data_IF_450791720071
#
_entry.id   IF_450791720071
#
_cell.length_a   1.000
_cell.length_b   1.000
_cell.length_c   1.000
_cell.angle_alpha   90.00
_cell.angle_beta   90.00
_cell.angle_gamma   90.00
#
_symmetry.space_group_name_H-M   'P 1'
#
loop_
_entity.id
_entity.type
_entity.pdbx_description
1 polymer ?
#
# COMPACT_ATOMS: atom_id res chain seq x y z
N UNK A 1 4.06 17.22 9.81
CA UNK A 1 3.79 15.75 10.13
C UNK A 1 1.97 15.33 10.10
N UNK A 2 1.63 14.15 9.32
CA UNK A 2 0.37 14.33 9.43
C UNK A 2 -0.24 13.48 10.27
N UNK A 3 0.35 12.71 11.66
CA UNK A 3 -0.28 12.37 12.93
C UNK A 3 -0.03 13.55 13.93
N UNK A 4 -0.74 13.55 14.69
CA UNK A 4 -0.68 14.22 16.12
C UNK A 4 0.59 13.05 16.91
N UNK A 5 1.14 14.53 17.71
CA UNK A 5 2.28 13.95 18.46
C UNK A 5 1.40 13.22 19.42
N UNK A 6 2.05 11.63 19.59
CA UNK A 6 1.81 11.16 21.17
C UNK A 6 2.60 12.00 22.28
N UNK A 7 1.85 11.61 23.76
CA UNK A 7 2.27 12.02 24.79
C UNK A 7 3.38 11.26 24.88
N UNK A 8 4.63 12.09 25.82
CA UNK A 8 6.27 11.34 25.71
C UNK A 8 5.99 10.12 26.53
N UNK A 9 5.24 9.36 27.12
CA UNK A 9 5.16 8.48 28.04
C UNK A 9 4.05 7.35 27.02
N UNK A 10 3.64 7.50 25.80
CA UNK A 10 2.40 7.04 25.27
C UNK A 10 3.05 5.95 23.98
N UNK A 11 3.69 5.08 24.13
CA UNK A 11 3.74 4.27 22.21
C UNK A 11 2.13 4.49 21.83
N UNK A 12 2.59 5.04 20.56
CA UNK A 12 1.72 4.84 19.44
C UNK A 12 1.24 3.59 19.08
N UNK A 13 0.16 2.97 19.08
CA UNK A 13 0.00 1.15 18.85
C UNK A 13 -0.70 1.66 17.24
N UNK A 14 -0.52 0.57 16.40
CA UNK A 14 -0.91 0.83 14.85
C UNK A 14 -1.48 -0.87 14.44
N UNK A 15 -0.92 -1.04 13.28
CA UNK A 15 -1.43 -2.22 12.46
C UNK A 15 -0.50 -3.52 12.98
N UNK A 16 0.85 -3.64 13.62
CA UNK A 16 0.92 -4.45 14.93
C UNK A 16 0.46 -4.91 15.67
N UNK A 17 -0.19 -4.08 16.88
CA UNK A 17 -0.84 -4.31 17.47
C UNK A 17 -2.50 -5.22 17.11
N UNK A 18 -3.23 -4.53 16.25
CA UNK A 18 -4.18 -4.83 15.82
C UNK A 18 -3.96 -6.58 15.11
N UNK A 19 -2.87 -6.77 14.30
CA UNK A 19 -2.48 -8.22 13.97
C UNK A 19 -2.17 -9.30 15.00
N UNK A 20 -1.82 -8.82 16.31
CA UNK A 20 -1.32 -9.57 17.07
C UNK A 20 -2.57 -9.52 18.10
N UNK A 21 -3.80 -9.65 18.11
CA UNK A 21 -5.14 -9.47 18.30
C UNK A 21 -5.64 -8.82 19.32
N UNK A 22 -5.32 -6.88 19.04
CA UNK A 22 -6.25 -6.43 19.30
C UNK A 22 -7.11 -5.79 18.71
N UNK A 23 -8.19 -5.64 18.79
CA UNK A 23 -9.57 -4.65 17.95
C UNK A 23 -8.80 -3.26 17.73
N UNK A 24 -9.42 -3.05 16.71
CA UNK A 24 -9.27 -1.63 15.94
C UNK A 24 -10.59 -0.35 16.47
N UNK A 25 -9.67 0.01 17.13
CA UNK A 25 -10.23 1.65 17.89
C UNK A 25 -9.68 2.78 17.75
N UNK A 26 -10.87 3.82 17.24
CA UNK A 26 -10.48 4.87 16.90
C UNK A 26 -9.87 6.00 18.03
N UNK A 27 -8.98 6.49 17.90
CA UNK A 27 -8.19 7.62 18.71
C UNK A 27 -6.69 6.62 19.63
N UNK A 28 -7.38 4.96 19.51
CA UNK A 28 -6.09 4.49 19.80
C UNK A 28 -5.27 3.80 18.88
N UNK A 29 -5.44 2.55 18.05
CA UNK A 29 -4.71 2.54 17.13
C UNK A 29 -5.41 2.80 15.60
N UNK A 30 -5.96 3.35 15.25
CA UNK A 30 -7.10 3.73 14.28
C UNK A 30 -6.99 5.48 14.31
N UNK A 31 -6.00 6.59 13.72
CA UNK A 31 -5.60 7.79 14.48
C UNK A 31 -6.03 8.79 13.16
N UNK A 32 -6.86 9.70 13.92
CA UNK A 32 -7.03 10.98 13.02
C UNK A 32 -6.24 12.20 12.51
N UNK A 33 -5.63 12.32 11.38
CA UNK A 33 -4.73 13.14 10.76
C UNK A 33 -4.87 14.39 11.46
N UNK A 34 -3.67 15.34 11.43
CA UNK A 34 -4.03 16.94 11.36
C UNK A 34 -3.64 17.18 10.01
N UNK A 35 -4.57 17.47 9.48
CA UNK A 35 -4.80 18.18 8.13
C UNK A 35 -5.43 19.21 7.50
N UNK A 36 -5.24 20.29 7.66
CA UNK A 36 -6.24 21.24 7.23
C UNK A 36 -7.29 21.49 5.81
N UNK A 37 -6.64 20.55 4.93
CA UNK A 37 -6.99 20.40 3.41
C UNK A 37 -8.25 19.12 3.56
N UNK A 38 -7.97 18.55 4.08
CA UNK A 38 -8.71 17.28 4.34
C UNK A 38 -9.73 17.01 5.26
N UNK A 39 -9.15 17.78 6.58
CA UNK A 39 -10.32 17.82 7.81
C UNK A 39 -10.31 16.67 8.22
N UNK A 40 -11.36 16.41 9.11
CA UNK A 40 -11.70 15.49 9.77
C UNK A 40 -12.26 13.81 9.19
N UNK A 41 -11.15 13.80 8.41
CA UNK A 41 -11.85 12.95 7.34
C UNK A 41 -10.83 11.20 6.86
N UNK A 42 -9.80 11.94 7.32
CA UNK A 42 -8.12 11.06 6.89
C UNK A 42 -8.04 10.08 8.61
N UNK A 43 -8.16 8.99 8.42
CA UNK A 43 -7.73 8.16 9.68
C UNK A 43 -6.48 7.42 8.92
N UNK A 44 -5.56 6.98 9.40
CA UNK A 44 -4.69 5.93 9.60
C UNK A 44 -4.33 5.26 10.65
N UNK A 45 -3.84 4.42 9.82
CA UNK A 45 -3.28 3.25 10.91
C UNK A 45 -1.99 3.20 10.62
N UNK A 46 -0.93 3.35 11.89
CA UNK A 46 -0.04 3.67 11.85
C UNK A 46 0.78 2.34 11.50
N UNK A 47 2.08 2.30 11.00
CA UNK A 47 2.56 0.73 11.39
C UNK A 47 4.24 1.47 11.86
N UNK A 48 4.72 0.52 12.89
CA UNK A 48 6.03 0.94 13.48
C UNK A 48 6.81 -0.30 13.03
N UNK A 49 8.23 -0.20 13.09
CA UNK A 49 9.30 -1.03 13.25
C UNK A 49 8.68 -2.84 13.57
N UNK A 50 7.77 -2.92 14.35
CA UNK A 50 7.60 -4.01 15.56
C UNK A 50 6.86 -4.50 13.72
N UNK A 51 6.90 -4.28 13.20
CA UNK A 51 5.79 -4.92 11.78
C UNK A 51 6.94 -5.46 10.99
N UNK A 52 8.34 -5.19 11.20
CA UNK A 52 9.08 -6.02 10.18
C UNK A 52 9.12 -7.19 10.97
N UNK A 53 8.53 -7.37 12.18
CA UNK A 53 8.93 -8.93 12.72
C UNK A 53 7.74 -9.63 12.18
N UNK A 54 6.78 -9.63 12.04
CA UNK A 54 5.92 -10.13 11.55
C UNK A 54 5.20 -10.13 10.34
N UNK A 55 5.63 -9.39 9.15
CA UNK A 55 4.96 -9.26 7.53
C UNK A 55 5.14 -10.18 6.85
N UNK A 56 6.29 -11.07 7.49
CA UNK A 56 6.41 -12.57 5.94
C UNK A 56 5.95 -13.49 6.82
N UNK A 57 5.28 -13.51 8.17
CA UNK A 57 4.82 -14.90 8.71
C UNK A 57 3.23 -14.78 8.69
N UNK A 58 2.50 -13.67 8.80
CA UNK A 58 1.30 -13.57 8.86
C UNK A 58 0.23 -14.14 7.76
N UNK A 59 -0.86 -14.83 8.22
CA UNK A 59 -1.95 -15.43 7.34
C UNK A 59 -2.15 -14.42 6.78
N UNK A 60 -2.20 -15.35 5.12
CA UNK A 60 -2.80 -14.68 4.10
C UNK A 60 -4.16 -13.50 4.18
N UNK A 61 -5.10 -14.01 5.33
CA UNK A 61 -6.30 -13.77 5.47
C UNK A 61 -6.01 -12.55 7.07
N UNK A 62 -5.08 -12.75 7.30
CA UNK A 62 -5.36 -11.72 9.07
C UNK A 62 -5.80 -10.25 8.68
N UNK A 63 -5.21 -9.65 7.80
CA UNK A 63 -5.93 -8.58 7.33
C UNK A 63 -7.96 -8.40 7.14
N UNK A 64 -8.22 -9.92 6.31
CA UNK A 64 -9.42 -9.81 6.66
C UNK A 64 -10.37 -10.25 7.70
N UNK A 65 -9.53 -11.04 8.68
CA UNK A 65 -10.29 -11.35 9.73
C UNK A 65 -10.13 -10.33 10.78
N UNK A 66 -9.30 -9.40 10.53
CA UNK A 66 -8.77 -8.43 11.73
C UNK A 66 -9.64 -6.47 11.30
N UNK A 67 -9.76 -6.30 9.83
CA UNK A 67 -10.30 -5.38 9.55
C UNK A 67 -11.83 -5.24 8.91
N UNK A 68 -11.73 -6.06 8.30
CA UNK A 68 -12.82 -6.03 7.31
C UNK A 68 -14.16 -5.78 7.88
N UNK A 69 -15.04 -6.11 9.03
CA UNK A 69 -16.14 -5.92 9.72
C UNK A 69 -15.92 -4.11 10.22
N UNK A 70 -14.48 -4.17 10.93
CA UNK A 70 -14.36 -2.76 10.99
C UNK A 70 -14.34 -0.99 10.22
N UNK A 71 -13.58 -1.77 9.05
CA UNK A 71 -13.48 -0.94 8.06
C UNK A 71 -14.83 -1.01 7.11
N UNK A 72 -15.15 -1.87 6.81
CA UNK A 72 -16.97 -1.80 5.76
C UNK A 72 -18.12 -0.33 6.30
N UNK A 73 -18.02 -0.76 8.03
CA UNK A 73 -18.57 -0.24 8.85
C UNK A 73 -18.10 1.23 8.72
N UNK A 74 -16.86 1.87 8.64
CA UNK A 74 -16.53 3.34 9.25
C UNK A 74 -15.90 4.23 8.19
N UNK A 75 -15.68 3.11 7.10
CA UNK A 75 -15.36 4.14 5.86
C UNK A 75 -15.65 3.46 4.47
N UNK A 76 -15.55 4.66 3.50
CA UNK A 76 -16.35 4.62 2.34
C UNK A 76 -15.05 3.91 2.03
N UNK A 77 -13.90 4.04 1.55
CA UNK A 77 -12.17 4.29 1.23
C UNK A 77 -11.59 3.79 1.69
N UNK A 78 -10.76 2.72 1.57
CA UNK A 78 -9.64 1.64 2.17
C UNK A 78 -8.86 2.07 1.34
N UNK A 79 -7.77 2.71 1.43
CA UNK A 79 -6.00 2.96 0.95
C UNK A 79 -5.03 1.89 1.53
N UNK A 80 -4.36 0.67 0.98
CA UNK A 80 -2.84 0.10 1.99
C UNK A 80 -2.46 0.06 1.13
N UNK A 81 -1.29 0.85 1.55
CA UNK A 81 -0.08 0.71 0.99
C UNK A 81 0.95 -0.31 1.94
N UNK A 82 1.45 -0.91 0.42
CA UNK A 82 2.18 -1.70 0.78
C UNK A 82 3.54 -1.94 0.89
N UNK A 83 4.13 -2.91 1.65
CA UNK A 83 5.87 -3.16 1.51
C UNK A 83 6.03 -3.60 -0.25
N UNK A 84 7.23 -3.05 -0.52
CA UNK A 84 7.30 -3.77 -2.24
C UNK A 84 7.76 -5.38 -1.98
N UNK A 85 7.54 -6.04 -1.22
CA UNK A 85 8.04 -7.41 -1.62
C UNK A 85 6.37 -7.96 -1.40
N UNK A 86 6.05 -9.64 -2.29
CA UNK A 86 5.22 -10.23 -2.13
C UNK A 86 4.77 -10.88 -1.34
N UNK A 87 5.04 -10.79 -0.16
CA UNK A 87 5.05 -11.84 0.68
C UNK A 87 4.13 -11.32 1.74
N UNK A 88 3.60 -12.66 2.97
CA UNK A 88 2.68 -12.34 4.30
C UNK A 88 1.94 -11.18 4.21
N UNK A 89 2.34 -9.84 4.77
CA UNK A 89 1.18 -8.93 4.69
C UNK A 89 0.76 -8.81 3.21
N UNK A 90 1.91 -8.26 2.29
CA UNK A 90 1.41 -7.63 0.84
C UNK A 90 0.11 -8.68 0.19
N UNK A 91 0.29 -10.25 0.15
CA UNK A 91 -0.33 -10.84 0.19
C UNK A 91 -1.74 -10.88 0.67
N UNK A 92 -1.66 -10.77 2.22
CA UNK A 92 -2.84 -10.21 3.00
C UNK A 92 -3.56 -8.95 2.38
N UNK A 93 -3.40 -7.89 1.66
CA UNK A 93 -3.28 -6.57 1.37
C UNK A 93 -4.19 -7.28 -0.18
N UNK A 94 -3.26 -7.56 -0.68
CA UNK A 94 -4.22 -8.54 -2.36
C UNK A 94 -5.23 -8.93 -1.97
N UNK A 95 -5.46 -9.52 -1.41
CA UNK A 95 -6.94 -10.57 -0.90
C UNK A 95 -7.89 -9.86 -0.64
N UNK A 96 -7.69 -8.63 1.03
CA UNK A 96 -8.21 -7.73 1.43
C UNK A 96 -9.29 -6.93 0.11
N UNK A 97 -8.08 -6.35 -0.61
CA UNK A 97 -8.78 -5.36 -1.10
C UNK A 97 -9.55 -5.56 -2.45
N UNK A 98 -10.93 -4.62 -2.89
CA UNK A 98 -11.61 -4.53 -4.20
C UNK A 98 -11.38 -4.83 -4.73
N UNK A 99 -9.79 -3.61 -5.32
CA UNK A 99 -9.00 -3.40 -6.28
C UNK A 99 -7.42 -3.10 -6.04
N UNK A 100 -6.64 -3.31 -6.98
CA UNK A 100 -5.05 -3.61 -6.73
C UNK A 100 -4.55 -3.05 -7.67
N UNK A 101 -4.00 -1.57 -7.62
CA UNK A 101 -3.48 -0.36 -7.83
C UNK A 101 -1.73 -1.04 -8.23
N UNK A 102 -1.06 -1.42 -9.38
CA UNK A 102 0.22 -1.76 -9.48
C UNK A 102 0.85 -0.52 -9.81
N UNK A 103 1.96 0.22 -9.60
CA UNK A 103 2.57 1.64 -9.77
C UNK A 103 3.99 0.79 -10.82
N UNK A 104 3.78 1.36 -12.05
CA UNK A 104 4.64 0.51 -12.80
C UNK A 104 5.81 2.01 -13.77
N UNK A 105 6.75 2.24 -13.66
CA UNK A 105 7.62 2.62 -14.05
C UNK A 105 8.31 2.49 -15.37
N UNK A 106 8.40 3.31 -16.08
CA UNK A 106 8.84 2.70 -17.70
C UNK A 106 10.65 2.53 -17.98
N UNK A 107 10.50 2.09 -17.01
CA UNK A 107 12.41 1.86 -16.53
C UNK A 107 12.61 0.01 -17.22
N UNK A 108 13.44 -0.07 -17.40
CA UNK A 108 13.93 -1.67 -18.31
C UNK A 108 14.11 -2.28 -16.62
N UNK A 109 14.66 -1.52 -15.80
CA UNK A 109 14.68 -2.16 -14.11
C UNK A 109 13.69 -2.49 -13.60
N UNK A 110 12.33 -2.01 -13.93
CA UNK A 110 11.28 -1.79 -13.59
C UNK A 110 10.19 -3.42 -13.97
N UNK A 111 10.80 -3.42 -15.55
CA UNK A 111 9.64 -4.74 -15.83
C UNK A 111 9.55 -5.65 -15.12
N UNK A 112 10.80 -6.60 -15.02
CA UNK A 112 11.00 -7.89 -13.87
C UNK A 112 10.15 -7.64 -12.71
N UNK A 113 10.64 -7.16 -11.87
CA UNK A 113 9.48 -6.62 -10.46
C UNK A 113 8.56 -6.36 -10.58
N UNK A 114 7.78 -5.62 -12.05
CA UNK A 114 6.39 -5.63 -12.27
C UNK A 114 5.63 -6.74 -12.80
N UNK A 115 6.44 -7.35 -13.68
CA UNK A 115 5.70 -8.70 -14.20
C UNK A 115 5.37 -9.71 -12.52
N UNK A 116 6.62 -9.96 -11.87
CA UNK A 116 6.47 -10.35 -11.20
C UNK A 116 5.17 -10.14 -9.87
N UNK A 117 4.97 -8.93 -9.63
CA UNK A 117 4.08 -8.64 -8.64
C UNK A 117 2.29 -8.57 -10.04
N UNK A 118 2.53 -8.24 -10.97
CA UNK A 118 1.25 -9.31 -12.10
C UNK A 118 1.23 -10.27 -11.26
N UNK A 119 2.22 -11.18 -11.74
CA UNK A 119 1.74 -12.77 -11.86
C UNK A 119 1.69 -13.23 -10.03
N UNK A 120 1.93 -12.79 -8.90
CA UNK A 120 1.68 -12.90 -7.75
C UNK A 120 -0.24 -12.50 -7.49
N UNK A 121 -0.46 -11.55 -8.55
CA UNK A 121 -1.76 -11.27 -7.96
C UNK A 121 -2.96 -11.69 -8.68
N UNK A 122 -2.28 -12.26 -10.15
CA UNK A 122 -3.32 -13.52 -11.08
C UNK A 122 -3.07 -14.69 -10.09
N UNK A 123 -1.79 -14.97 -9.27
CA UNK A 123 -2.28 -16.16 -8.90
C UNK A 123 -2.72 -16.39 -7.23
N UNK A 124 -3.36 -14.98 -6.98
CA UNK A 124 -4.57 -14.95 -6.26
C UNK A 124 -5.72 -15.11 -6.34
N UNK A 125 -6.38 -15.28 -7.81
CA UNK A 125 -7.36 -15.39 -8.75
C UNK A 125 -8.30 -13.61 -8.38
N UNK A 126 -6.60 -12.59 -8.62
CA UNK A 126 -7.30 -11.26 -8.25
C UNK A 126 -6.86 -10.24 -9.80
N UNK A 127 -7.37 -9.15 -9.87
CA UNK A 127 -7.20 -8.96 -10.82
C UNK A 127 -6.54 -7.40 -11.04
N UNK A 128 -5.15 -7.26 -11.40
CA UNK A 128 -3.67 -6.28 -11.36
C UNK A 128 -4.79 -4.73 -12.25
N UNK A 129 -4.54 -3.79 -11.90
CA UNK A 129 -4.51 -2.71 -12.77
C UNK A 129 -3.50 -2.03 -12.47
N UNK A 130 -2.51 -2.00 -13.96
CA UNK A 130 -1.31 -1.42 -13.89
C UNK A 130 -1.68 0.25 -14.18
N UNK A 131 -0.71 1.08 -13.57
CA UNK A 131 -0.94 2.45 -13.80
C UNK A 131 0.62 3.06 -14.01
N UNK A 132 1.06 2.82 -15.74
CA UNK A 132 2.30 3.91 -16.06
C UNK A 132 3.00 4.96 -15.42
N UNK A 133 3.80 5.43 -14.60
CA UNK A 133 3.77 6.60 -13.94
C UNK A 133 4.92 7.04 -14.79
N UNK A 134 4.93 8.35 -15.26
CA UNK A 134 5.65 9.04 -16.12
C UNK A 134 4.69 8.79 -17.49
N UNK A 135 4.19 7.88 -18.07
CA UNK A 135 4.09 7.80 -19.28
C UNK A 135 3.26 9.17 -19.90
N UNK A 136 3.49 9.43 -20.91
CA UNK A 136 3.48 10.13 -22.25
C UNK A 136 2.49 9.48 -23.72
N UNK A 137 1.69 10.15 -23.77
CA UNK A 137 0.93 9.46 -25.46
C UNK A 137 2.00 9.48 -26.13
N UNK A 138 2.66 9.00 -26.75
CA UNK A 138 3.40 9.34 -28.21
C UNK A 138 2.91 9.93 -29.03
N UNK A 139 3.36 10.97 -29.42
CA UNK A 139 2.84 11.96 -30.21
C UNK A 139 3.26 11.42 -31.54
N UNK A 140 1.90 11.01 -32.05
CA UNK A 140 2.03 10.18 -33.23
C UNK A 140 2.93 11.02 -34.68
N UNK A 141 3.34 12.23 -34.61
CA UNK A 141 4.80 13.01 -35.40
C UNK A 141 5.78 13.02 -35.02
N UNK A 142 6.11 12.18 -33.58
CA UNK A 142 7.69 12.52 -33.04
C UNK A 142 8.06 11.10 -33.44
N UNK A 143 9.35 11.73 -34.82
CA UNK A 143 10.44 10.42 -34.80
C UNK A 143 10.65 10.06 -33.33
N UNK A 144 10.80 8.81 -33.30
CA UNK A 144 11.13 7.78 -32.03
C UNK A 144 12.59 9.02 -31.77
N UNK A 145 12.93 9.38 -30.31
CA UNK A 145 13.87 9.40 -29.49
C UNK A 145 15.04 7.83 -30.24
N UNK A 146 15.76 7.91 -30.88
CA UNK A 146 16.84 7.12 -31.21
C UNK A 146 17.68 6.99 -29.91
N UNK A 147 17.69 6.00 -29.18
CA UNK A 147 18.36 6.02 -28.01
C UNK A 147 19.91 5.64 -28.65
N UNK A 148 19.84 4.95 -29.75
CA UNK A 148 21.50 5.15 -29.93
C UNK A 148 22.59 5.99 -30.38
N UNK A 149 22.28 7.21 -30.08
CA UNK A 149 23.51 8.38 -29.54
C UNK A 149 22.83 8.82 -27.98
N UNK A 150 23.50 8.09 -27.08
CA UNK A 150 23.15 9.29 -25.59
C UNK A 150 25.06 9.29 -25.41
N UNK A 151 25.11 10.33 -24.54
CA UNK A 151 26.52 10.84 -24.34
C UNK A 151 26.57 9.95 -23.44
N UNK A 152 27.93 9.22 -23.27
CA UNK A 152 28.33 8.04 -22.32
C UNK A 152 28.87 8.63 -20.73
N UNK A 153 28.03 8.29 -20.10
CA UNK A 153 28.96 8.62 -18.65
C UNK A 153 28.95 7.14 -17.84
#
# INVERSE_FOLDING_TARGET
>A
MLLPKPSAEEKRKGIYDILVGEEPEFNVNVVLTNHSNIGDRLYIIPADHRFDLIYSTISPFALKQCLEDFASKNFDVVIIDTPPTVQGITRSAILFANKIIIPCEISQQAHGPTEYTINEVLNLDKTPNIVYIGWQEPDPKGEGLDDRNGPTF
#
